data_IF_931897989907
#
_entry.id   IF_931897989907
#
_cell.length_a   1.000
_cell.length_b   1.000
_cell.length_c   1.000
_cell.angle_alpha   90.00
_cell.angle_beta   90.00
_cell.angle_gamma   90.00
#
_symmetry.space_group_name_H-M   'P 1'
#
loop_
_entity.id
_entity.type
_entity.pdbx_description
1 polymer ?
#
# COMPACT_ATOMS: atom_id res chain seq x y z
N UNK A 1 31.86 12.48 5.67
CA UNK A 1 31.12 12.39 5.99
C UNK A 1 30.70 11.68 5.73
N UNK A 2 30.72 11.94 5.96
CA UNK A 2 29.78 11.50 5.26
C UNK A 2 28.72 11.96 5.52
N UNK A 3 28.50 11.53 5.21
CA UNK A 3 27.28 11.52 5.01
C UNK A 3 26.55 11.26 5.29
N UNK A 4 26.95 10.93 4.84
CA UNK A 4 25.44 10.27 4.73
C UNK A 4 25.16 9.87 5.44
N UNK A 5 25.19 9.92 6.48
CA UNK A 5 24.51 9.63 7.21
C UNK A 5 23.73 10.34 8.06
N UNK A 6 23.60 11.31 7.86
CA UNK A 6 22.89 11.97 8.48
C UNK A 6 22.03 12.30 8.15
N UNK A 7 22.10 12.08 6.74
CA UNK A 7 21.08 11.70 6.31
C UNK A 7 19.61 11.27 6.69
N UNK A 8 20.22 9.74 7.08
CA UNK A 8 19.08 9.60 7.66
C UNK A 8 18.64 10.32 8.87
N UNK A 9 19.54 10.64 9.49
CA UNK A 9 19.44 11.27 10.94
C UNK A 9 18.20 11.77 10.18
N UNK A 10 18.24 12.84 9.56
CA UNK A 10 17.27 13.11 9.47
C UNK A 10 16.01 13.05 8.85
N UNK A 11 16.14 11.56 8.52
CA UNK A 11 14.94 10.64 8.14
C UNK A 11 14.13 10.90 9.81
N UNK A 12 14.79 11.29 10.39
CA UNK A 12 14.84 10.57 11.77
C UNK A 12 13.28 10.84 11.92
N UNK A 13 13.38 11.77 11.65
CA UNK A 13 11.66 13.26 11.69
C UNK A 13 10.77 12.35 11.29
N UNK A 14 11.13 11.20 10.65
CA UNK A 14 9.67 10.64 10.12
C UNK A 14 9.61 9.88 10.85
N UNK A 15 9.42 10.18 11.99
CA UNK A 15 9.12 9.08 12.95
C UNK A 15 7.70 9.07 12.70
N UNK A 16 6.93 9.30 12.27
CA UNK A 16 5.53 9.53 12.60
C UNK A 16 5.08 8.38 11.08
N UNK A 17 6.00 7.87 10.45
CA UNK A 17 5.94 7.05 9.43
C UNK A 17 5.18 6.27 9.74
N UNK A 18 3.92 6.41 9.65
CA UNK A 18 2.93 5.02 9.99
C UNK A 18 2.76 3.96 9.04
N UNK A 19 3.49 4.20 7.41
CA UNK A 19 3.20 2.76 6.75
C UNK A 19 4.66 2.59 6.71
N UNK A 20 4.66 0.95 6.40
CA UNK A 20 5.80 0.35 6.21
C UNK A 20 5.61 -0.92 4.80
N UNK A 21 6.56 -0.22 4.07
CA UNK A 21 6.56 -1.46 2.53
C UNK A 21 7.73 -1.95 2.95
N UNK A 22 7.06 -3.70 1.69
CA UNK A 22 7.87 -4.41 2.28
C UNK A 22 7.68 -5.28 1.10
N UNK A 23 8.50 -5.53 0.06
CA UNK A 23 8.56 -6.45 -1.18
C UNK A 23 8.79 -7.49 -1.59
N UNK A 24 8.49 -8.40 -2.00
CA UNK A 24 8.65 -9.75 -1.82
C UNK A 24 8.82 -10.13 -3.39
N UNK A 25 9.86 -10.38 -3.89
CA UNK A 25 9.86 -10.95 -5.33
C UNK A 25 9.85 -12.06 -5.27
N UNK A 26 9.13 -13.15 -6.02
CA UNK A 26 9.18 -14.36 -6.44
C UNK A 26 8.84 -15.07 -7.80
N UNK A 27 9.88 -15.50 -8.68
CA UNK A 27 9.77 -15.68 -9.89
C UNK A 27 9.32 -14.56 -10.65
N UNK A 28 8.07 -14.25 -11.54
CA UNK A 28 7.43 -13.22 -12.14
C UNK A 28 6.52 -12.60 -11.44
N UNK A 29 6.44 -12.62 -10.18
CA UNK A 29 5.44 -12.10 -9.36
C UNK A 29 5.73 -11.77 -8.34
N UNK A 30 5.77 -10.03 -7.82
CA UNK A 30 5.74 -9.69 -6.56
C UNK A 30 4.72 -9.25 -5.83
N UNK A 31 5.06 -9.27 -4.40
CA UNK A 31 3.78 -9.52 -3.68
C UNK A 31 4.57 -7.88 -1.97
N UNK A 32 3.69 -6.65 -2.66
CA UNK A 32 4.20 -6.02 -1.71
C UNK A 32 3.09 -5.59 -0.97
N UNK A 33 3.86 -6.03 0.71
CA UNK A 33 2.89 -6.10 2.02
C UNK A 33 3.26 -4.24 2.70
N UNK A 34 2.06 -4.41 2.61
CA UNK A 34 1.98 -3.20 3.34
C UNK A 34 1.38 -3.56 5.29
N UNK A 35 2.23 -2.19 5.87
CA UNK A 35 1.95 -2.65 6.84
C UNK A 35 1.50 -1.16 8.03
N UNK A 36 0.84 -1.39 8.92
CA UNK A 36 0.46 0.02 9.75
C UNK A 36 -0.70 0.70 9.05
N UNK A 37 -0.78 2.02 9.08
CA UNK A 37 -1.40 2.96 8.64
C UNK A 37 -1.17 4.00 6.94
N UNK A 38 -2.10 3.39 6.56
CA UNK A 38 -1.92 4.08 4.90
C UNK A 38 -3.02 5.24 4.69
N UNK A 39 -2.43 6.23 4.18
CA UNK A 39 -2.99 7.30 4.67
C UNK A 39 -3.01 8.13 3.24
N UNK A 40 -3.88 9.01 2.61
CA UNK A 40 -3.71 9.82 1.42
C UNK A 40 -2.63 9.76 0.76
N UNK A 41 -2.04 10.22 1.87
CA UNK A 41 -0.32 11.10 0.97
C UNK A 41 1.03 9.92 0.80
N UNK A 42 0.21 8.59 0.98
CA UNK A 42 0.80 7.11 0.78
C UNK A 42 0.61 7.31 -0.42
N UNK A 43 -0.66 6.97 -1.03
CA UNK A 43 -0.91 6.81 -2.51
C UNK A 43 -0.23 7.12 -3.46
N UNK A 44 0.53 8.03 -3.56
CA UNK A 44 1.21 8.15 -4.30
C UNK A 44 2.98 7.38 -4.28
N UNK A 45 3.02 6.79 -3.49
CA UNK A 45 3.91 5.99 -3.15
C UNK A 45 3.66 4.55 -3.36
N UNK A 46 2.86 4.26 -3.01
CA UNK A 46 2.35 2.91 -3.50
C UNK A 46 1.86 3.30 -4.75
N UNK A 47 1.40 3.89 -5.70
CA UNK A 47 1.67 3.80 -6.79
C UNK A 47 3.01 3.59 -7.73
N UNK A 48 3.77 4.07 -7.01
CA UNK A 48 5.09 4.01 -7.92
C UNK A 48 5.90 2.56 -7.78
N UNK A 49 5.03 2.23 -6.89
CA UNK A 49 5.65 1.04 -5.87
C UNK A 49 5.20 -0.19 -6.55
N UNK A 50 3.43 -0.13 -7.75
CA UNK A 50 3.25 -0.83 -8.27
C UNK A 50 3.52 -0.88 -9.29
N UNK A 51 4.06 -0.07 -9.87
CA UNK A 51 4.19 0.92 -11.17
C UNK A 51 5.87 0.08 -11.29
N UNK A 52 6.88 -0.35 -10.73
CA UNK A 52 7.93 -0.58 -10.70
C UNK A 52 7.70 -2.17 -10.29
N UNK A 53 6.94 -2.58 -9.69
CA UNK A 53 6.63 -4.18 -9.43
C UNK A 53 5.66 -5.08 -10.72
N UNK A 54 5.41 -4.02 -11.51
CA UNK A 54 4.92 -5.19 -13.09
C UNK A 54 3.55 -5.90 -12.85
N UNK A 55 3.15 -6.04 -14.07
CA UNK A 55 1.99 -6.48 -13.91
C UNK A 55 1.13 -8.00 -13.14
N UNK A 56 2.00 -8.49 -12.54
CA UNK A 56 1.72 -9.59 -11.79
C UNK A 56 1.98 -9.14 -10.10
N UNK A 57 1.68 -7.87 -9.65
CA UNK A 57 1.84 -7.86 -8.54
C UNK A 57 0.54 -7.81 -7.47
N UNK A 58 0.83 -7.89 -6.31
CA UNK A 58 -0.18 -8.27 -4.86
C UNK A 58 0.34 -7.20 -4.26
N UNK A 59 -1.05 -6.86 -3.50
CA UNK A 59 -0.62 -6.36 -2.09
C UNK A 59 -1.38 -7.27 -1.05
N UNK A 60 -0.07 -7.01 -0.17
CA UNK A 60 -0.74 -8.00 0.94
C UNK A 60 -1.26 -6.84 1.73
N UNK A 61 -2.10 -6.93 2.26
CA UNK A 61 -3.08 -5.78 3.38
C UNK A 61 -3.26 -6.65 5.00
N UNK A 62 -2.78 -7.90 5.51
CA UNK A 62 -2.45 -8.68 6.66
C UNK A 62 -2.70 -7.83 7.71
N UNK A 63 -1.45 -7.07 7.62
CA UNK A 63 -1.24 -6.13 8.86
C UNK A 63 -1.56 -4.44 8.76
N UNK A 64 -2.25 -4.30 7.78
CA UNK A 64 -2.74 -3.06 7.87
C UNK A 64 -3.84 -2.53 9.06
N UNK A 65 -3.64 -1.93 9.31
CA UNK A 65 -4.62 -1.22 10.58
C UNK A 65 -5.74 -0.48 10.44
N UNK A 66 -5.12 0.77 9.68
CA UNK A 66 -5.85 1.60 9.00
C UNK A 66 -5.97 2.49 7.64
N UNK A 67 -6.98 2.76 7.41
CA UNK A 67 -6.58 3.23 6.15
C UNK A 67 -7.99 4.75 5.82
N UNK A 68 -7.84 5.32 4.74
CA UNK A 68 -8.34 6.69 4.92
C UNK A 68 -9.18 6.07 3.40
N UNK A 69 -10.16 7.14 3.09
CA UNK A 69 -10.82 6.99 1.75
C UNK A 69 -10.34 6.72 0.62
N UNK A 70 -9.49 8.00 0.70
CA UNK A 70 -8.74 8.01 -0.43
C UNK A 70 -7.93 6.61 -1.10
N UNK A 71 -7.28 6.44 0.16
CA UNK A 71 -6.57 4.72 -0.12
C UNK A 71 -7.74 3.50 -0.24
N UNK A 72 -9.26 3.71 0.40
CA UNK A 72 -9.53 2.72 0.09
C UNK A 72 -9.94 2.63 -1.88
N UNK A 73 -9.81 3.94 -1.74
CA UNK A 73 -10.75 4.18 -3.53
C UNK A 73 -9.54 3.90 -4.42
N UNK A 74 -8.33 4.01 -3.81
CA UNK A 74 -7.14 3.22 -4.66
C UNK A 74 -6.99 2.26 -4.66
N UNK A 75 -7.11 1.31 -3.75
CA UNK A 75 -7.23 -0.02 -3.56
C UNK A 75 -8.24 -0.62 -4.37
N UNK A 76 -9.43 -0.09 -4.51
CA UNK A 76 -10.67 -0.37 -4.70
C UNK A 76 -9.93 -0.76 -6.80
N UNK A 77 -9.38 0.76 -7.22
CA UNK A 77 -9.17 0.87 -8.76
C UNK A 77 -7.64 -0.14 -8.48
N UNK A 78 -7.16 -0.25 -7.81
CA UNK A 78 -5.92 -1.42 -7.95
C UNK A 78 -6.47 -2.76 -8.44
N UNK A 79 -7.60 -3.20 -8.09
CA UNK A 79 -8.26 -4.28 -8.14
C UNK A 79 -8.87 -4.26 -9.27
N UNK A 80 -9.88 -3.25 -9.78
CA UNK A 80 -10.43 -3.32 -11.07
C UNK A 80 -9.58 -3.56 -12.36
N UNK A 81 -7.99 -3.22 -11.82
CA UNK A 81 -7.01 -3.10 -12.93
C UNK A 81 -6.67 -4.39 -12.70
N UNK A 82 -6.61 -5.68 -12.05
CA UNK A 82 -6.05 -6.89 -12.16
C UNK A 82 -5.32 -6.89 -11.34
N UNK A 83 -4.95 -6.25 -10.35
CA UNK A 83 -3.83 -6.34 -8.96
C UNK A 83 -4.75 -7.23 -7.89
N UNK A 84 -4.13 -7.92 -7.78
CA UNK A 84 -4.20 -8.70 -6.34
C UNK A 84 -4.39 -8.65 -5.05
N UNK A 85 -5.54 -8.17 -3.91
CA UNK A 85 -5.02 -7.63 -2.86
C UNK A 85 -5.45 -8.63 -2.26
N UNK A 86 -4.40 -9.43 -1.14
CA UNK A 86 -4.48 -10.38 -0.49
C UNK A 86 -4.70 -9.93 1.18
N UNK A 87 -5.41 -10.78 1.84
CA UNK A 87 -6.07 -10.93 3.11
C UNK A 87 -6.50 -9.55 3.65
N UNK A 88 -7.21 -8.98 2.92
CA UNK A 88 -7.65 -8.06 2.92
C UNK A 88 -8.52 -7.67 4.23
N UNK A 89 -9.01 -7.02 5.23
CA UNK A 89 -9.90 -7.44 6.67
C UNK A 89 -11.14 -7.14 5.79
N UNK A 90 -12.50 -7.52 6.29
CA UNK A 90 -13.34 -7.51 6.10
C UNK A 90 -14.08 -6.05 5.69
N UNK A 91 -13.74 -5.25 7.19
CA UNK A 91 -13.74 -3.62 6.82
C UNK A 91 -13.36 -3.28 6.07
N UNK A 92 -12.46 -3.39 5.30
CA UNK A 92 -11.82 -2.83 4.10
C UNK A 92 -12.48 -3.50 3.10
N UNK A 93 -12.21 -4.54 2.72
CA UNK A 93 -13.30 -4.98 1.95
C UNK A 93 -14.68 -4.50 1.23
N UNK A 94 -15.50 -4.50 2.57
CA UNK A 94 -16.60 -4.30 2.32
C UNK A 94 -16.57 -2.12 2.29
N UNK A 95 -15.72 -1.43 2.43
CA UNK A 95 -15.71 -0.06 2.53
C UNK A 95 -14.93 0.09 0.85
N UNK A 96 -14.19 -0.95 0.49
CA UNK A 96 -14.07 -0.90 -1.21
C UNK A 96 -15.23 -1.30 -2.03
N UNK A 97 -16.08 -2.42 -1.10
CA UNK A 97 -16.84 -2.55 -2.55
C UNK A 97 -18.24 -1.25 -2.34
N UNK A 98 -18.27 -0.27 -1.68
CA UNK A 98 -19.42 0.16 -1.40
C UNK A 98 -18.65 1.69 -2.37
N UNK A 99 -17.56 2.01 -2.08
CA UNK A 99 -16.79 2.97 -3.28
C UNK A 99 -16.60 2.07 -4.40
N UNK A 100 -17.01 1.27 -5.03
CA UNK A 100 -16.70 0.76 -6.00
C UNK A 100 -18.84 0.99 -6.41
N UNK A 101 -19.15 1.29 -5.90
CA UNK A 101 -20.45 1.32 -6.45
C UNK A 101 -21.65 0.32 -6.15
N UNK A 102 -20.61 -0.73 -5.48
CA UNK A 102 -21.35 -1.90 -5.06
C UNK A 102 -22.19 -2.46 -3.91
N UNK A 103 -23.50 -0.95 -3.53
CA UNK A 103 -24.08 -1.28 -2.65
C UNK A 103 -25.00 -1.59 -2.72
N UNK A 104 -25.64 -2.01 -3.12
CA UNK A 104 -26.37 -2.26 -3.09
C UNK A 104 -26.91 -3.01 -2.89
#
# INVERSE_FOLDING_TARGET
>A
MVFGLHRRAMQAPKPKMTLRIQRDSSGCSTTIRLIGRIQSRDVQELKEQLSTAGPKAALDLDEVTLVDVDVVRFLAACQAEGTEVLRCSPYIREWMFREMGGER
#
